data_IF_858153856535
#
_entry.id   IF_858153856535
#
_cell.length_a   1.000
_cell.length_b   1.000
_cell.length_c   1.000
_cell.angle_alpha   90.00
_cell.angle_beta   90.00
_cell.angle_gamma   90.00
#
_symmetry.space_group_name_H-M   'P 1'
#
loop_
_entity.id
_entity.type
_entity.pdbx_description
1 polymer ?
#
# COMPACT_ATOMS: atom_id res chain seq x y z
N UNK A 1 -31.63 -64.71 32.98
CA UNK A 1 -31.80 -64.90 31.43
C UNK A 1 -32.69 -63.71 31.11
N UNK A 2 -31.88 -63.06 30.19
CA UNK A 2 -31.81 -62.68 29.15
C UNK A 2 -32.99 -62.62 28.45
N UNK A 3 -32.44 -60.95 27.22
CA UNK A 3 -32.34 -60.66 26.02
C UNK A 3 -33.25 -59.33 25.83
N UNK A 4 -32.78 -59.05 24.93
CA UNK A 4 -31.95 -58.55 23.94
C UNK A 4 -31.47 -57.34 22.87
N UNK A 5 -30.61 -57.09 22.56
CA UNK A 5 -30.43 -56.44 21.47
C UNK A 5 -31.08 -56.50 20.14
N UNK A 6 -31.20 -55.94 19.04
CA UNK A 6 -30.83 -54.91 18.22
C UNK A 6 -31.30 -53.71 17.58
N UNK A 7 -31.26 -53.24 16.63
CA UNK A 7 -30.33 -52.95 15.59
C UNK A 7 -30.50 -51.67 14.73
N UNK A 8 -28.71 -51.41 14.93
CA UNK A 8 -28.23 -50.83 13.36
C UNK A 8 -29.21 -50.51 12.63
N UNK A 9 -29.37 -49.01 12.49
CA UNK A 9 -29.26 -48.35 10.71
C UNK A 9 -27.92 -47.29 11.20
N UNK A 10 -26.96 -47.65 10.54
CA UNK A 10 -26.09 -46.70 10.11
C UNK A 10 -26.38 -46.29 8.50
N UNK A 11 -27.19 -45.24 8.13
CA UNK A 11 -27.03 -44.21 6.92
C UNK A 11 -25.80 -43.76 6.70
N UNK A 12 -25.61 -44.36 5.39
CA UNK A 12 -23.77 -44.92 4.83
C UNK A 12 -23.82 -43.60 4.90
N UNK A 13 -22.78 -42.83 4.87
CA UNK A 13 -22.03 -41.99 5.05
C UNK A 13 -21.52 -41.44 3.39
N UNK A 14 -21.82 -40.87 2.61
CA UNK A 14 -21.89 -40.89 1.38
C UNK A 14 -20.93 -39.15 1.43
N UNK A 15 -19.68 -39.46 1.42
CA UNK A 15 -19.27 -38.41 1.74
C UNK A 15 -18.84 -37.69 0.09
N UNK A 16 -19.78 -36.93 0.03
CA UNK A 16 -19.47 -36.11 -1.27
C UNK A 16 -19.13 -34.93 -1.12
N UNK A 17 -17.65 -34.86 -1.73
CA UNK A 17 -17.42 -34.01 -1.77
C UNK A 17 -17.51 -32.40 -1.68
N UNK A 18 -16.69 -31.99 -0.72
CA UNK A 18 -16.69 -30.70 -0.10
C UNK A 18 -16.39 -29.57 -1.01
N UNK A 19 -17.32 -28.59 -2.01
CA UNK A 19 -17.02 -27.37 -2.18
C UNK A 19 -16.00 -26.98 -1.78
N UNK A 20 -14.44 -26.88 -2.56
CA UNK A 20 -13.35 -25.69 -2.93
C UNK A 20 -14.09 -25.24 -4.00
N UNK A 21 -14.95 -23.61 -4.04
CA UNK A 21 -15.27 -22.99 -4.52
C UNK A 21 -15.50 -21.42 -3.94
N UNK A 22 -15.26 -20.79 -2.68
CA UNK A 22 -15.92 -19.92 -2.03
C UNK A 22 -14.70 -19.06 -1.67
N UNK A 23 -13.48 -19.64 -1.53
CA UNK A 23 -12.15 -18.50 -1.36
C UNK A 23 -12.23 -17.87 -2.49
N UNK A 24 -12.05 -17.56 -3.65
CA UNK A 24 -11.77 -17.01 -4.81
C UNK A 24 -12.49 -16.00 -4.58
N UNK A 25 -13.71 -15.64 -4.61
CA UNK A 25 -15.24 -15.14 -4.30
C UNK A 25 -14.73 -13.49 -3.57
N UNK A 26 -14.14 -13.79 -2.36
CA UNK A 26 -14.17 -13.04 -1.34
C UNK A 26 -12.96 -12.28 -1.55
N UNK A 27 -11.51 -13.03 -2.22
CA UNK A 27 -11.23 -12.05 -2.45
C UNK A 27 -11.19 -11.49 -3.73
N UNK A 28 -11.89 -11.55 -4.61
CA UNK A 28 -12.16 -10.63 -5.74
C UNK A 28 -12.82 -9.35 -5.25
N UNK A 29 -13.91 -10.22 -4.20
CA UNK A 29 -14.79 -9.05 -4.17
C UNK A 29 -13.84 -7.88 -2.95
N UNK A 30 -13.06 -8.42 -2.58
CA UNK A 30 -12.12 -7.30 -1.27
C UNK A 30 -11.08 -6.85 -2.33
N UNK A 31 -10.48 -7.19 -3.27
CA UNK A 31 -9.58 -6.29 -3.72
C UNK A 31 -10.33 -5.15 -4.92
N UNK A 32 -11.26 -5.68 -5.22
CA UNK A 32 -12.36 -4.72 -6.23
C UNK A 32 -12.73 -3.61 -5.13
N UNK A 33 -13.22 -3.74 -3.66
CA UNK A 33 -13.32 -2.63 -3.29
C UNK A 33 -12.32 -1.51 -2.56
N UNK A 34 -11.14 -2.50 -2.57
CA UNK A 34 -9.85 -1.57 -2.62
C UNK A 34 -9.69 -0.70 -3.62
N UNK A 35 -9.82 -1.21 -4.75
CA UNK A 35 -9.14 -0.46 -6.41
C UNK A 35 -10.64 0.93 -6.47
N UNK A 36 -11.58 0.69 -6.17
CA UNK A 36 -12.55 1.67 -6.08
C UNK A 36 -12.29 2.66 -4.92
N UNK A 37 -11.65 1.96 -3.55
CA UNK A 37 -11.09 3.48 -2.90
C UNK A 37 -10.22 3.88 -3.11
N UNK A 38 -9.34 3.73 -3.74
CA UNK A 38 -8.23 4.06 -4.58
C UNK A 38 -8.35 5.33 -5.09
N UNK A 39 -9.50 4.73 -6.15
CA UNK A 39 -9.65 6.21 -7.31
C UNK A 39 -10.87 6.80 -6.51
N UNK A 40 -11.38 6.33 -5.56
CA UNK A 40 -11.75 7.78 -4.96
C UNK A 40 -11.42 8.77 -4.18
N UNK A 41 -10.13 8.16 -3.36
CA UNK A 41 -9.38 8.97 -2.35
C UNK A 41 -8.08 9.58 -2.64
N UNK A 42 -7.35 8.96 -3.74
CA UNK A 42 -6.64 9.04 -4.19
C UNK A 42 -6.16 9.56 -6.14
N UNK A 43 -7.87 10.54 -6.47
CA UNK A 43 -7.72 10.38 -7.92
C UNK A 43 -6.72 10.76 -8.67
N UNK A 44 -5.48 11.58 -8.16
CA UNK A 44 -4.76 12.49 -8.93
C UNK A 44 -3.14 12.22 -8.29
N UNK A 45 -2.32 12.31 -9.13
CA UNK A 45 -0.46 12.56 -8.31
C UNK A 45 -0.21 13.53 -7.10
N UNK A 46 -1.08 14.58 -6.75
CA UNK A 46 -1.09 15.65 -5.55
C UNK A 46 -1.51 14.65 -4.67
N UNK A 47 -3.06 14.35 -4.77
CA UNK A 47 -3.73 13.62 -3.61
C UNK A 47 -2.88 12.65 -3.22
N UNK A 48 -2.36 11.29 -3.82
CA UNK A 48 -1.25 10.57 -3.74
C UNK A 48 0.02 11.30 -2.88
N UNK A 49 0.18 12.26 -2.92
CA UNK A 49 1.84 12.89 -2.30
C UNK A 49 1.14 13.25 -0.95
N UNK A 50 0.00 14.04 -0.77
CA UNK A 50 -0.99 14.57 0.17
C UNK A 50 -1.27 13.09 1.25
N UNK A 51 -1.90 12.03 0.34
CA UNK A 51 -2.11 10.86 1.34
C UNK A 51 -0.86 10.24 1.99
N UNK A 52 0.15 10.01 1.24
CA UNK A 52 1.58 9.57 1.50
C UNK A 52 2.15 10.08 2.90
N UNK A 53 2.33 11.50 2.76
CA UNK A 53 2.65 12.49 3.67
C UNK A 53 1.97 12.05 5.22
N UNK A 54 0.59 12.31 4.70
CA UNK A 54 -0.89 12.08 6.04
C UNK A 54 -0.20 10.77 6.96
N UNK A 55 0.09 9.81 5.78
CA UNK A 55 0.71 8.73 6.76
C UNK A 55 1.81 8.18 7.04
N UNK A 56 2.90 9.35 7.62
CA UNK A 56 4.07 9.19 7.39
C UNK A 56 5.07 8.37 6.61
N UNK A 57 4.60 8.18 5.48
CA UNK A 57 5.24 7.63 4.13
C UNK A 57 6.10 8.31 3.25
N UNK A 58 5.94 10.05 3.32
CA UNK A 58 6.63 10.40 2.62
C UNK A 58 6.65 11.87 3.71
N UNK A 59 8.28 12.41 4.00
CA UNK A 59 7.97 13.93 4.45
C UNK A 59 7.11 14.56 4.41
N UNK A 60 6.98 15.41 5.52
CA UNK A 60 5.75 16.58 5.30
C UNK A 60 6.48 17.95 5.48
N UNK A 61 7.69 18.28 6.16
CA UNK A 61 8.57 18.86 6.10
C UNK A 61 9.95 18.05 5.86
N UNK A 62 11.37 19.07 5.49
CA UNK A 62 12.12 18.85 5.49
C UNK A 62 13.66 19.54 5.55
N UNK A 63 14.60 18.86 6.30
CA UNK A 63 15.71 19.63 6.49
C UNK A 63 16.54 19.83 5.86
N UNK A 64 17.07 20.30 5.35
CA UNK A 64 18.61 20.45 4.28
C UNK A 64 19.85 19.65 4.93
N UNK A 65 20.27 18.75 4.70
CA UNK A 65 21.46 17.67 5.28
C UNK A 65 22.95 18.58 5.04
N UNK A 66 22.94 19.37 4.45
CA UNK A 66 24.23 20.11 4.49
C UNK A 66 24.37 21.38 5.40
N UNK A 67 22.48 21.95 5.47
CA UNK A 67 22.77 23.36 6.03
C UNK A 67 21.79 23.66 7.32
N UNK A 68 20.78 22.35 7.62
CA UNK A 68 20.44 22.27 8.78
C UNK A 68 18.65 23.20 8.06
N UNK A 69 18.73 24.01 7.10
CA UNK A 69 17.71 24.71 6.80
C UNK A 69 16.64 23.80 6.34
N UNK A 70 15.36 24.77 6.22
CA UNK A 70 14.18 23.95 5.24
C UNK A 70 14.34 23.95 3.97
N UNK A 71 14.13 22.74 3.66
CA UNK A 71 13.57 22.82 2.16
C UNK A 71 12.13 22.95 1.49
N UNK A 72 11.90 23.60 0.64
CA UNK A 72 11.00 23.03 -0.46
C UNK A 72 10.59 22.38 -1.39
N UNK A 73 8.79 21.90 -1.36
CA UNK A 73 8.61 20.74 -2.43
C UNK A 73 9.63 21.60 -3.84
N UNK A 74 9.58 21.06 -4.86
CA UNK A 74 10.30 21.55 -5.85
C UNK A 74 9.00 21.60 -6.64
N UNK A 75 9.52 22.34 -8.34
CA UNK A 75 8.13 21.72 -9.25
C UNK A 75 7.61 20.61 -9.92
N UNK A 76 6.42 20.36 -9.32
CA UNK A 76 5.76 18.53 -9.40
C UNK A 76 5.80 18.22 -8.31
N UNK A 77 6.43 18.71 -7.61
CA UNK A 77 6.25 17.90 -5.80
C UNK A 77 7.25 16.34 -5.55
N UNK A 78 8.13 15.76 -7.18
CA UNK A 78 9.20 15.26 -7.08
C UNK A 78 10.54 15.46 -5.64
N UNK A 79 11.28 16.66 -6.12
CA UNK A 79 12.28 17.04 -5.20
C UNK A 79 12.01 17.90 -4.15
N UNK A 80 12.76 17.94 -2.94
CA UNK A 80 13.06 18.99 -2.53
C UNK A 80 14.04 19.97 -2.64
N UNK A 81 14.19 21.23 -2.53
CA UNK A 81 15.06 22.27 -2.62
C UNK A 81 15.50 22.84 -1.88
N UNK A 82 16.59 23.34 -1.50
CA UNK A 82 17.12 24.06 -0.39
C UNK A 82 16.40 25.45 -0.55
N UNK A 83 16.15 26.41 0.44
CA UNK A 83 16.15 27.46 -0.62
C UNK A 83 17.19 28.34 0.02
N UNK A 84 18.24 28.17 0.54
CA UNK A 84 19.24 29.16 0.58
C UNK A 84 20.16 29.36 -0.09
N UNK A 85 20.62 30.40 -0.70
CA UNK A 85 20.96 30.52 -2.10
C UNK A 85 22.40 30.16 -1.71
N UNK A 86 23.45 29.84 -1.02
CA UNK A 86 24.72 29.04 -1.21
C UNK A 86 24.52 27.81 -1.01
N UNK A 87 23.45 27.16 -0.69
CA UNK A 87 23.71 25.61 -0.77
C UNK A 87 22.55 24.99 -1.86
N UNK A 88 21.53 25.38 -2.04
CA UNK A 88 20.85 24.95 -3.27
C UNK A 88 20.50 23.36 -3.32
N UNK A 89 20.78 22.52 -2.47
CA UNK A 89 21.06 21.45 -2.80
C UNK A 89 19.87 20.75 -2.76
N UNK A 90 18.89 20.08 -3.84
CA UNK A 90 17.77 19.23 -4.15
C UNK A 90 18.29 17.83 -3.68
N UNK A 91 17.12 16.87 -3.78
CA UNK A 91 16.57 15.85 -3.48
C UNK A 91 15.59 15.30 -3.83
N UNK A 92 15.70 13.85 -3.80
CA UNK A 92 14.22 13.56 -4.57
C UNK A 92 13.23 13.17 -2.98
N UNK A 93 12.17 13.33 -3.32
CA UNK A 93 11.00 13.60 -2.10
C UNK A 93 11.03 12.36 -1.59
N UNK A 94 11.38 11.10 -1.73
CA UNK A 94 11.53 10.01 -1.36
C UNK A 94 12.79 9.61 -0.59
N UNK A 95 13.87 10.51 -0.86
CA UNK A 95 15.24 10.19 0.30
C UNK A 95 15.02 10.25 1.74
N UNK A 96 15.48 9.49 2.07
CA UNK A 96 15.25 9.27 3.78
C UNK A 96 13.66 9.05 4.03
N UNK A 97 12.97 8.31 3.23
CA UNK A 97 11.06 7.93 3.61
C UNK A 97 11.42 6.38 3.65
N UNK A 98 10.26 5.92 3.47
CA UNK A 98 9.74 3.88 3.13
C UNK A 98 10.32 3.83 1.70
N UNK A 99 10.53 5.20 0.78
CA UNK A 99 10.76 4.92 -0.48
C UNK A 99 12.11 5.19 -1.10
N UNK A 100 13.12 5.23 0.04
CA UNK A 100 14.48 5.66 -0.20
C UNK A 100 15.13 4.63 -0.65
N UNK A 101 16.08 5.05 -2.17
CA UNK A 101 16.30 3.90 -2.97
C UNK A 101 15.93 3.30 -3.86
N UNK A 102 14.17 3.66 -4.02
CA UNK A 102 13.37 3.54 -5.23
C UNK A 102 13.07 4.17 -5.94
N UNK A 103 13.08 5.24 -5.59
CA UNK A 103 12.43 6.57 -6.53
C UNK A 103 14.03 6.85 -7.67
N UNK A 104 13.83 6.31 -8.73
CA UNK A 104 14.58 6.56 -10.08
C UNK A 104 13.84 8.04 -10.31
N UNK A 105 15.21 8.89 -10.90
CA UNK A 105 14.75 10.07 -11.28
C UNK A 105 13.83 9.55 -12.82
N UNK A 106 12.70 9.44 -13.27
CA UNK A 106 12.12 9.20 -14.71
C UNK A 106 12.48 9.54 -15.49
N UNK A 107 13.38 10.92 -15.15
CA UNK A 107 13.98 11.53 -16.58
C UNK A 107 15.29 10.01 -16.85
N UNK A 108 15.54 9.45 -16.50
CA UNK A 108 16.45 8.57 -17.03
C UNK A 108 16.02 7.18 -17.77
N UNK A 109 14.80 7.00 -17.81
CA UNK A 109 14.27 6.02 -18.60
C UNK A 109 13.41 5.96 -19.90
N UNK A 110 13.46 7.23 -20.44
CA UNK A 110 13.40 7.09 -21.92
C UNK A 110 14.98 7.95 -22.10
#
# INVERSE_FOLDING_TARGET
MSDPTPSDNMPSTSQSRVKVASTSRRLRNMQSKSIEWLHQTVPDEKAAVQFLRGKGLLHSERLCPSCGQRMRPGRGGMTWSCFKRSCRKDGSVCTGTWFGGKCTNSAAAF
#
